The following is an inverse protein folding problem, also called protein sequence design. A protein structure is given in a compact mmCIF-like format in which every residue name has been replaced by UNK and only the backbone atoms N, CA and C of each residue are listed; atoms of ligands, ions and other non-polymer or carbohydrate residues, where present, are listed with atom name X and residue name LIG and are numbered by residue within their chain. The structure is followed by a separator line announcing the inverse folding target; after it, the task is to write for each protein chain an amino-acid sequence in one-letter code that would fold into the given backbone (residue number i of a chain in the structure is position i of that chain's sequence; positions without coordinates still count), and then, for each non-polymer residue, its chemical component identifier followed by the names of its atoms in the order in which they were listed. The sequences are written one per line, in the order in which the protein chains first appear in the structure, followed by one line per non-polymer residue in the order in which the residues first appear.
data_IF_154915382187
#
_entry.id   IF_154915382187
#
_cell.length_a   1.000
_cell.length_b   1.000
_cell.length_c   1.000
_cell.angle_alpha   90.00
_cell.angle_beta   90.00
_cell.angle_gamma   90.00
#
_symmetry.space_group_name_H-M   'P 1'
#
loop_
_entity.id
_entity.type
_entity.pdbx_description
1 polymer ?
#
# COMPACT_ATOMS: atom_id res chain seq x y z
N UNK A 1 -84.08 6.69 -6.06
CA UNK A 1 -84.11 8.19 -6.99
C UNK A 1 -82.58 8.90 -6.55
N UNK A 2 -82.26 9.16 -7.25
CA UNK A 2 -80.78 10.43 -7.60
C UNK A 2 -80.11 10.53 -6.07
N UNK A 3 -78.79 10.53 -6.06
CA UNK A 3 -77.48 11.60 -6.38
C UNK A 3 -76.26 11.24 -6.66
N UNK A 4 -75.93 9.98 -7.54
CA UNK A 4 -74.79 10.00 -7.98
C UNK A 4 -74.32 11.43 -9.08
N UNK A 5 -74.11 13.15 -7.76
CA UNK A 5 -73.57 14.39 -8.95
C UNK A 5 -73.28 15.18 -7.06
N UNK A 6 -71.86 14.54 -6.63
CA UNK A 6 -71.21 15.75 -6.60
C UNK A 6 -69.75 15.43 -5.68
N UNK A 7 -68.71 14.85 -6.85
CA UNK A 7 -67.45 14.35 -6.64
C UNK A 7 -66.87 16.00 -7.34
N UNK A 8 -67.57 16.83 -6.84
CA UNK A 8 -67.30 18.68 -7.55
C UNK A 8 -67.09 19.27 -6.13
N UNK A 9 -66.21 19.28 -5.26
CA UNK A 9 -66.18 19.84 -4.00
C UNK A 9 -64.66 19.57 -3.95
N UNK A 10 -63.72 19.58 -5.46
CA UNK A 10 -62.64 19.58 -4.85
C UNK A 10 -62.01 21.37 -5.67
N UNK A 11 -61.41 21.61 -4.69
CA UNK A 11 -60.74 23.37 -5.05
C UNK A 11 -60.43 24.00 -4.39
N UNK A 12 -61.84 24.51 -2.97
CA UNK A 12 -61.74 25.57 -1.82
C UNK A 12 -60.48 25.70 -1.28
N UNK A 13 -60.38 24.37 -0.81
CA UNK A 13 -60.01 23.74 0.64
C UNK A 13 -58.54 23.98 0.80
N UNK A 14 -57.71 24.00 -0.56
CA UNK A 14 -56.25 24.57 -1.27
C UNK A 14 -55.67 25.77 -1.49
N UNK A 15 -56.30 27.15 -0.77
CA UNK A 15 -55.92 28.21 -1.76
C UNK A 15 -55.78 29.15 -0.33
N UNK A 16 -55.98 28.81 1.40
CA UNK A 16 -56.12 29.85 2.56
C UNK A 16 -54.72 29.29 3.96
N UNK A 17 -54.06 28.77 3.12
CA UNK A 17 -52.88 28.55 4.10
C UNK A 17 -51.68 28.75 3.61
N UNK A 18 -51.86 30.03 2.95
CA UNK A 18 -50.28 30.65 2.69
C UNK A 18 -50.31 32.17 3.61
N UNK A 19 -49.35 32.13 4.00
CA UNK A 19 -48.62 34.01 4.86
C UNK A 19 -49.07 33.49 6.50
N UNK A 20 -48.42 32.56 7.14
CA UNK A 20 -47.28 33.51 7.48
C UNK A 20 -46.69 32.84 8.78
N UNK A 21 -45.13 32.54 9.10
CA UNK A 21 -44.19 32.07 9.95
C UNK A 21 -43.61 30.55 9.07
N UNK A 22 -42.51 30.36 8.78
CA UNK A 22 -41.18 30.86 9.27
C UNK A 22 -40.26 29.18 9.36
N UNK A 23 -39.29 29.44 8.42
CA UNK A 23 -38.36 28.93 8.62
C UNK A 23 -38.36 27.33 8.51
N UNK A 24 -38.87 26.34 7.45
CA UNK A 24 -38.36 24.89 7.71
C UNK A 24 -37.32 24.80 7.45
N UNK A 25 -36.66 24.46 8.95
CA UNK A 25 -35.34 24.53 8.95
C UNK A 25 -35.96 22.66 9.59
N UNK A 26 -35.22 22.00 9.09
CA UNK A 26 -34.52 20.62 9.60
C UNK A 26 -34.65 19.80 8.28
N UNK A 27 -33.83 19.99 6.92
CA UNK A 27 -33.94 19.19 6.27
C UNK A 27 -33.11 17.51 7.03
N UNK A 28 -34.60 16.76 6.48
CA UNK A 28 -34.19 15.17 6.25
C UNK A 28 -32.93 14.86 5.34
N UNK A 29 -31.87 15.48 5.47
CA UNK A 29 -30.62 14.68 5.07
C UNK A 29 -30.74 13.95 6.51
N UNK A 30 -30.90 12.71 5.83
CA UNK A 30 -30.31 11.45 6.72
C UNK A 30 -29.02 11.56 5.86
N UNK A 31 -27.88 11.96 6.93
CA UNK A 31 -26.50 11.89 6.38
C UNK A 31 -26.37 10.14 6.34
N UNK A 32 -26.84 9.93 5.06
CA UNK A 32 -25.90 8.70 4.16
C UNK A 32 -24.50 9.11 5.35
N UNK A 33 -24.13 7.91 5.62
CA UNK A 33 -23.08 8.06 6.41
C UNK A 33 -21.97 8.46 5.63
N UNK A 34 -21.77 9.28 5.31
CA UNK A 34 -20.96 9.92 4.53
C UNK A 34 -19.40 9.14 4.86
N UNK A 35 -19.54 8.23 2.91
CA UNK A 35 -18.83 7.23 2.91
C UNK A 35 -17.62 8.19 2.50
N UNK A 36 -16.71 8.42 3.70
CA UNK A 36 -15.28 9.19 3.76
C UNK A 36 -14.66 8.04 3.13
N UNK A 37 -14.14 8.36 1.79
CA UNK A 37 -13.77 7.85 0.13
C UNK A 37 -12.48 7.11 1.32
N UNK A 38 -12.22 5.44 1.26
CA UNK A 38 -11.16 5.35 1.27
C UNK A 38 -9.81 5.76 0.89
N UNK A 39 -9.01 7.22 1.26
CA UNK A 39 -7.80 7.18 0.76
C UNK A 39 -6.74 6.30 1.45
N UNK A 40 -7.20 4.87 0.96
CA UNK A 40 -6.34 3.92 1.20
C UNK A 40 -4.87 4.45 0.11
N UNK A 41 -3.53 4.34 0.79
CA UNK A 41 -2.40 4.07 -0.39
C UNK A 41 -2.66 3.12 -1.32
N UNK A 42 -2.38 3.48 -2.72
CA UNK A 42 -2.89 2.10 -3.63
C UNK A 42 -1.11 1.65 -4.49
N UNK A 43 -0.57 0.83 -3.99
CA UNK A 43 0.71 0.62 -4.54
C UNK A 43 0.56 0.26 -5.89
N UNK A 44 1.36 1.36 -6.50
CA UNK A 44 1.26 0.59 -8.35
C UNK A 44 2.52 0.26 -8.48
N UNK A 45 3.76 0.08 -7.75
CA UNK A 45 4.66 -0.58 -8.06
C UNK A 45 5.55 -1.13 -6.98
N UNK A 46 6.38 -2.11 -7.12
CA UNK A 46 6.84 -2.30 -5.93
C UNK A 46 8.40 -2.87 -6.78
N UNK A 47 9.80 -2.87 -6.35
CA UNK A 47 10.93 -2.64 -6.76
C UNK A 47 11.50 -3.35 -5.49
N UNK A 48 12.42 -4.66 -5.85
CA UNK A 48 13.92 -5.06 -4.74
C UNK A 48 14.75 -4.76 -5.51
N UNK A 49 15.60 -3.57 -4.87
CA UNK A 49 17.05 -3.20 -5.09
C UNK A 49 18.02 -3.53 -4.30
N UNK A 50 18.89 -4.06 -4.54
CA UNK A 50 19.52 -4.25 -6.23
C UNK A 50 18.67 -5.72 -7.07
N UNK A 51 18.25 -5.37 -8.13
CA UNK A 51 17.48 -6.51 -9.61
C UNK A 51 18.65 -7.71 -9.41
N UNK A 52 19.54 -7.68 -8.98
CA UNK A 52 20.94 -8.93 -9.03
C UNK A 52 21.54 -9.05 -8.15
N UNK A 53 20.89 -9.19 -7.10
CA UNK A 53 21.51 -9.14 -5.28
C UNK A 53 22.76 -10.84 -5.35
N UNK A 54 23.77 -10.41 -4.74
CA UNK A 54 24.23 -11.41 -4.39
C UNK A 54 24.39 -11.84 -2.87
N UNK A 55 25.04 -12.75 -2.23
CA UNK A 55 25.31 -13.01 -0.99
C UNK A 55 25.78 -12.15 0.18
N UNK A 56 26.16 -10.91 -0.15
CA UNK A 56 26.63 -9.81 0.95
C UNK A 56 25.82 -8.84 0.63
N UNK A 57 24.68 -8.93 -0.61
CA UNK A 57 23.63 -8.12 -0.75
C UNK A 57 22.88 -7.54 0.85
N UNK A 58 22.21 -6.41 0.67
CA UNK A 58 21.65 -6.02 1.56
C UNK A 58 19.70 -5.40 0.56
N UNK A 59 19.22 -5.68 0.96
CA UNK A 59 18.14 -5.76 -0.24
C UNK A 59 16.94 -4.61 0.08
N UNK A 60 16.68 -3.71 -0.06
CA UNK A 60 15.71 -2.46 -0.36
C UNK A 60 14.19 -2.40 -1.25
N UNK A 61 13.56 -1.86 -0.19
CA UNK A 61 12.23 -1.74 -1.43
C UNK A 61 12.11 -0.26 -1.81
N UNK A 62 11.75 0.06 -3.49
CA UNK A 62 11.32 0.49 -3.82
C UNK A 62 10.16 1.00 -4.31
N UNK A 63 9.00 1.62 -3.78
CA UNK A 63 7.79 1.94 -4.15
C UNK A 63 7.03 2.76 -4.25
N UNK A 64 6.02 3.25 -5.35
CA UNK A 64 5.22 3.66 -6.41
C UNK A 64 3.77 3.94 -5.75
N UNK A 65 3.13 4.70 -4.94
CA UNK A 65 1.66 4.82 -4.50
C UNK A 65 1.18 5.88 -5.57
N UNK A 66 -0.05 5.96 -5.12
CA UNK A 66 -1.34 6.61 -5.86
C UNK A 66 -2.51 6.90 -4.89
N UNK A 67 -2.95 7.81 -4.90
CA UNK A 67 -3.77 9.21 -3.66
C UNK A 67 -2.90 8.87 -2.32
N UNK A 68 -1.29 9.09 -2.53
CA UNK A 68 -0.94 9.20 -0.98
C UNK A 68 -1.74 10.26 -0.50
N UNK A 69 -1.82 10.03 1.29
CA UNK A 69 -2.69 10.62 2.04
C UNK A 69 -1.44 11.36 2.68
N UNK A 70 -0.23 12.59 2.79
CA UNK A 70 0.72 13.48 2.96
C UNK A 70 0.60 12.83 4.77
N UNK A 71 1.93 12.29 5.47
CA UNK A 71 1.84 11.96 6.56
C UNK A 71 1.33 11.38 7.29
N UNK A 72 0.62 10.31 6.40
CA UNK A 72 -0.29 9.15 7.24
C UNK A 72 0.36 7.88 6.92
N UNK A 73 1.31 7.31 5.79
CA UNK A 73 1.72 6.10 5.36
C UNK A 73 2.12 5.58 5.84
N UNK A 74 1.95 4.52 5.95
CA UNK A 74 2.98 3.45 7.06
C UNK A 74 2.90 2.09 6.10
N UNK A 75 3.72 1.29 5.91
CA UNK A 75 3.98 0.57 5.05
C UNK A 75 4.57 -0.58 5.65
N UNK A 76 4.24 -2.17 5.88
CA UNK A 76 4.18 -2.99 6.51
C UNK A 76 5.19 -4.62 5.38
N UNK A 77 6.13 -5.19 5.57
CA UNK A 77 6.76 -5.29 4.86
C UNK A 77 6.75 -7.31 5.12
N UNK A 78 7.01 -8.14 4.30
CA UNK A 78 6.92 -9.26 4.55
C UNK A 78 7.68 -9.79 3.48
N UNK A 79 8.99 -10.46 4.14
CA UNK A 79 10.08 -11.16 2.94
C UNK A 79 9.90 -12.54 2.86
N UNK A 80 9.72 -13.13 1.46
CA UNK A 80 10.05 -14.82 1.66
C UNK A 80 11.30 -15.20 0.69
N UNK A 81 11.68 -16.07 0.86
CA UNK A 81 12.98 -16.88 0.33
C UNK A 81 11.66 -18.10 -0.29
N UNK A 82 12.11 -18.26 -1.01
CA UNK A 82 11.52 -19.86 -1.76
C UNK A 82 9.90 -19.62 -1.23
N UNK A 83 9.22 -18.81 -1.31
CA UNK A 83 7.75 -18.70 -0.45
C UNK A 83 7.79 -18.80 1.09
N UNK A 84 8.81 -19.44 1.52
CA UNK A 84 8.92 -19.20 2.64
C UNK A 84 8.95 -17.82 3.94
N UNK A 85 8.20 -17.03 4.45
CA UNK A 85 8.49 -15.94 4.88
C UNK A 85 9.79 -16.18 5.71
N UNK A 86 10.57 -15.08 6.15
CA UNK A 86 11.82 -14.90 6.83
C UNK A 86 11.73 -13.63 7.60
N UNK A 87 11.26 -12.53 7.16
CA UNK A 87 11.30 -11.42 8.02
C UNK A 87 10.38 -10.52 7.13
N UNK A 88 10.41 -9.30 7.91
CA UNK A 88 9.20 -8.28 8.20
C UNK A 88 9.61 -6.92 8.02
N UNK A 89 11.15 -6.46 8.01
CA UNK A 89 11.64 -5.61 8.08
C UNK A 89 11.84 -4.64 6.78
N UNK A 90 11.61 -3.39 6.67
CA UNK A 90 12.05 -2.83 5.08
C UNK A 90 12.84 -2.91 4.35
N UNK A 91 14.30 -3.82 4.92
CA UNK A 91 15.26 -4.56 4.46
C UNK A 91 15.44 -5.68 4.81
N UNK A 92 16.18 -6.49 4.10
CA UNK A 92 16.31 -7.96 4.31
C UNK A 92 18.00 -8.24 3.63
N UNK A 93 18.90 -8.54 5.07
CA UNK A 93 20.52 -9.17 4.40
C UNK A 93 20.17 -10.63 3.67
N UNK A 94 20.90 -10.56 2.90
CA UNK A 94 21.30 -11.76 2.18
C UNK A 94 22.09 -12.67 3.26
N UNK A 95 23.39 -12.51 4.03
CA UNK A 95 23.65 -13.06 4.55
C UNK A 95 22.92 -14.50 5.14
N UNK A 96 23.62 -15.50 4.99
CA UNK A 96 23.18 -17.27 5.67
C UNK A 96 22.05 -17.39 4.15
N UNK A 97 22.03 -16.52 3.70
CA UNK A 97 21.15 -17.70 2.47
C UNK A 97 21.84 -18.89 1.17
N UNK A 98 21.23 -18.94 0.19
CA UNK A 98 21.92 -19.65 -0.32
C UNK A 98 21.81 -19.15 -1.94
N UNK A 99 22.67 -19.50 -2.59
CA UNK A 99 23.04 -18.79 -4.82
C UNK A 99 21.77 -19.79 -5.10
N UNK A 100 21.00 -18.72 -5.59
CA UNK A 100 19.91 -19.35 -6.68
C UNK A 100 18.34 -19.69 -6.00
N UNK A 101 18.46 -19.00 -4.55
CA UNK A 101 17.30 -18.23 -3.73
C UNK A 101 16.71 -17.55 -4.77
N UNK A 102 15.15 -17.88 -4.38
CA UNK A 102 13.98 -16.62 -5.17
C UNK A 102 13.58 -15.95 -3.62
N UNK A 103 13.86 -14.78 -3.77
CA UNK A 103 13.46 -13.60 -2.78
C UNK A 103 12.08 -12.82 -3.66
N UNK A 104 11.59 -12.64 -2.85
CA UNK A 104 10.17 -11.49 -3.07
C UNK A 104 10.00 -10.92 -1.71
N UNK A 105 9.16 -9.58 -1.76
CA UNK A 105 8.31 -9.33 -0.75
C UNK A 105 7.20 -8.49 -0.85
N UNK A 106 5.96 -8.98 -0.15
CA UNK A 106 4.45 -8.58 0.04
C UNK A 106 4.83 -7.08 0.82
N UNK A 107 4.35 -6.25 0.47
CA UNK A 107 4.26 -4.90 1.21
C UNK A 107 2.09 -4.57 1.37
N UNK A 108 2.16 -4.19 2.55
CA UNK A 108 1.13 -3.45 3.37
C UNK A 108 0.77 -2.42 3.28
N UNK A 109 0.06 -1.45 2.63
CA UNK A 109 0.15 -0.18 2.93
C UNK A 109 -0.97 0.24 3.95
N UNK A 110 -1.11 1.43 4.64
CA UNK A 110 -1.92 1.58 6.19
C UNK A 110 -1.79 2.87 5.76
N UNK A 111 -3.09 3.77 6.04
CA UNK A 111 -3.74 4.95 6.59
C UNK A 111 -3.16 5.30 7.79
N UNK A 112 -3.10 4.19 9.00
CA UNK A 112 -3.10 4.43 10.17
C UNK A 112 -4.57 3.79 10.85
N UNK A 113 -5.53 3.79 10.07
CA UNK A 113 -7.10 3.85 10.32
C UNK A 113 -7.31 1.72 9.79
N UNK A 114 -6.94 1.82 8.79
CA UNK A 114 -7.53 0.79 8.10
C UNK A 114 -6.29 0.37 7.14
N UNK A 115 -5.74 -1.00 7.03
CA UNK A 115 -5.16 -1.60 5.77
C UNK A 115 -5.17 -1.72 4.12
N UNK A 116 -4.73 -1.44 3.41
CA UNK A 116 -4.56 -1.95 2.01
C UNK A 116 -4.78 -3.37 1.40
N UNK A 117 -4.94 -3.09 0.04
CA UNK A 117 -4.50 -4.72 -0.42
C UNK A 117 -3.06 -4.66 -0.51
N UNK A 118 -2.42 -6.10 0.09
CA UNK A 118 -1.44 -6.40 0.14
C UNK A 118 -1.12 -6.67 -1.32
N UNK A 119 0.20 -6.08 -1.98
CA UNK A 119 0.88 -6.17 -3.29
C UNK A 119 2.46 -6.89 -3.10
N UNK A 120 2.49 -7.93 -4.27
CA UNK A 120 3.93 -8.74 -4.24
C UNK A 120 4.59 -8.29 -4.95
N UNK A 121 5.96 -8.19 -4.82
CA UNK A 121 7.01 -8.05 -5.67
C UNK A 121 7.33 -8.96 -6.92
N UNK A 122 8.00 -8.88 -7.67
CA UNK A 122 8.32 -9.51 -8.86
C UNK A 122 9.60 -10.71 -8.18
N UNK A 123 9.74 -12.02 -7.93
CA UNK A 123 10.75 -12.50 -7.64
C UNK A 123 12.17 -12.19 -8.02
N UNK A 124 13.39 -11.90 -7.19
CA UNK A 124 14.65 -11.76 -7.95
C UNK A 124 15.43 -12.89 -7.27
N UNK A 125 16.50 -13.30 -8.18
CA UNK A 125 17.32 -14.62 -7.81
C UNK A 125 18.60 -14.23 -7.23
N UNK A 126 19.18 -14.80 -5.97
CA UNK A 126 20.53 -14.44 -5.59
C UNK A 126 21.47 -15.13 -6.65
N UNK A 127 22.14 -14.48 -6.84
CA UNK A 127 23.15 -14.42 -7.84
C UNK A 127 24.67 -14.96 -7.05
N UNK A 128 25.73 -15.46 -7.87
CA UNK A 128 26.61 -15.79 -7.62
C UNK A 128 27.73 -14.39 -7.65
N UNK A 129 28.85 -13.52 -6.32
CA UNK A 129 29.69 -12.70 -6.76
C UNK A 129 30.47 -13.59 -6.08
N UNK A 130 31.88 -13.96 -7.34
CA UNK A 130 33.29 -14.43 -6.32
C UNK A 130 34.16 -13.37 -5.39
N UNK A 131 34.50 -13.71 -4.53
CA UNK A 131 35.57 -13.02 -3.45
C UNK A 131 36.25 -12.33 -4.52
N UNK A 132 36.29 -11.22 -3.95
CA UNK A 132 37.30 -10.04 -4.75
C UNK A 132 38.65 -10.36 -4.53
N UNK A 133 39.51 -11.22 -5.60
CA UNK A 133 40.83 -11.37 -5.03
C UNK A 133 41.64 -9.92 -4.97
N UNK A 134 42.17 -9.49 -3.42
CA UNK A 134 42.54 -8.66 -2.70
C UNK A 134 44.35 -8.99 -3.29
N UNK A 135 45.53 -8.37 -4.33
CA UNK A 135 46.21 -9.07 -4.54
C UNK A 135 47.36 -9.15 -3.43
N UNK A 136 48.01 -10.07 -2.82
CA UNK A 136 48.96 -10.12 -1.76
C UNK A 136 49.96 -10.02 -3.11
N UNK A 137 50.65 -8.87 -2.18
CA UNK A 137 51.98 -8.27 -2.75
C UNK A 137 53.32 -9.06 -2.04
N UNK A 138 53.63 -10.16 -2.26
CA UNK A 138 55.17 -10.83 -1.93
C UNK A 138 56.10 -9.83 -2.53
N UNK A 139 57.09 -9.45 -1.09
CA UNK A 139 57.95 -8.56 -1.17
C UNK A 139 58.94 -10.02 -0.70
N UNK A 140 59.57 -10.47 -1.36
CA UNK A 140 61.21 -11.21 -1.02
C UNK A 140 61.78 -10.77 0.24
N UNK A 141 61.88 -10.97 1.13
CA UNK A 141 62.60 -10.70 2.05
C UNK A 141 63.90 -10.43 1.53
N UNK A 142 64.97 -9.67 1.36
CA UNK A 142 66.55 -9.50 1.07
C UNK A 142 67.24 -11.09 1.51
N UNK A 143 68.05 -11.37 0.62
CA UNK A 143 68.93 -13.20 0.67
C UNK A 143 69.67 -12.25 1.27
N UNK A 144 70.67 -12.62 2.88
CA UNK A 144 71.84 -12.58 3.13
C UNK A 144 72.42 -13.39 2.12
N UNK A 145 73.69 -12.90 1.63
CA UNK A 145 74.87 -13.30 1.44
C UNK A 145 75.52 -14.24 2.51
N UNK A 146 76.11 -14.85 2.45
CA UNK A 146 76.55 -15.33 3.65
C UNK A 146 78.62 -15.22 2.92
#
# INVERSE_FOLDING_TARGET
MKNKRLILLVVVLVGLIWLFAGRQNEDVILSSPAAGGSHLPKITRIEIVPATPDLQSVLTVQLQSEDPTPGRETYRYKWFINKKEVGDQPVLSLAGFRQGDLVSVQVIPSNGNADGVPVQSSPVKIGNNPPGVTVVKLVPDELKAG
#
